data_IF_657506723081
#
_entry.id   IF_657506723081
#
_cell.length_a   1.000
_cell.length_b   1.000
_cell.length_c   1.000
_cell.angle_alpha   90.00
_cell.angle_beta   90.00
_cell.angle_gamma   90.00
#
_symmetry.space_group_name_H-M   'P 1'
#
loop_
_entity.id
_entity.type
_entity.pdbx_description
1 polymer ?
#
# COMPACT_ATOMS: atom_id res chain seq x y z
N UNK A 1 -4.55 -44.25 -14.65
CA UNK A 1 -4.31 -44.28 -13.34
C UNK A 1 -2.44 -44.39 -13.47
N UNK A 2 -1.50 -43.45 -13.06
CA UNK A 2 -2.01 -42.57 -11.87
C UNK A 2 -0.59 -41.15 -11.95
N UNK A 3 -0.92 -40.14 -11.63
CA UNK A 3 0.30 -39.22 -12.04
C UNK A 3 0.76 -39.67 -10.77
N UNK A 4 2.46 -39.10 -10.86
CA UNK A 4 3.17 -39.43 -10.47
C UNK A 4 2.89 -38.01 -9.64
N UNK A 5 3.72 -37.74 -7.78
CA UNK A 5 3.63 -36.76 -6.85
C UNK A 5 4.78 -36.82 -7.00
N UNK A 6 5.35 -35.71 -7.59
CA UNK A 6 7.02 -34.65 -7.30
C UNK A 6 7.15 -34.19 -6.15
N UNK A 7 7.79 -35.36 -5.85
CA UNK A 7 8.29 -34.80 -3.66
C UNK A 7 9.11 -33.61 -3.82
N UNK A 8 8.36 -32.85 -2.90
CA UNK A 8 8.67 -31.26 -2.01
C UNK A 8 9.70 -31.47 -1.33
N UNK A 9 11.34 -30.97 -2.07
CA UNK A 9 12.39 -30.40 -1.86
C UNK A 9 11.80 -29.71 -0.44
N UNK A 10 12.46 -30.55 0.50
CA UNK A 10 12.72 -29.83 2.27
C UNK A 10 13.95 -28.83 1.93
N UNK A 11 13.97 -27.50 1.72
CA UNK A 11 15.12 -26.63 1.86
C UNK A 11 15.57 -26.77 3.56
N UNK A 12 16.60 -27.36 3.47
CA UNK A 12 17.52 -27.53 4.92
C UNK A 12 17.38 -26.08 5.20
N UNK A 13 17.82 -25.64 6.64
CA UNK A 13 17.38 -24.05 6.91
C UNK A 13 19.13 -23.86 7.60
N UNK A 14 19.24 -22.94 6.42
CA UNK A 14 20.70 -22.31 6.62
C UNK A 14 20.98 -21.70 8.07
N UNK A 15 21.79 -22.26 8.32
CA UNK A 15 22.35 -21.73 10.10
C UNK A 15 22.33 -20.21 10.36
N UNK A 16 21.34 -20.00 11.50
CA UNK A 16 21.34 -18.92 12.09
C UNK A 16 19.68 -18.19 12.00
N UNK A 17 18.77 -18.81 11.26
CA UNK A 17 17.99 -18.05 11.05
C UNK A 17 16.80 -19.02 12.10
N UNK A 18 16.35 -18.19 12.71
CA UNK A 18 15.01 -19.11 13.82
C UNK A 18 13.93 -18.95 12.60
N UNK A 19 13.85 -20.06 12.77
CA UNK A 19 12.38 -20.36 11.94
C UNK A 19 10.99 -19.98 12.57
N UNK A 20 10.56 -19.39 12.61
CA UNK A 20 9.10 -18.67 13.45
C UNK A 20 8.25 -19.96 12.73
N UNK A 21 7.44 -20.22 13.66
CA UNK A 21 6.24 -21.58 13.68
C UNK A 21 5.16 -20.74 13.22
N UNK A 22 4.35 -21.38 12.26
CA UNK A 22 2.80 -20.85 11.86
C UNK A 22 2.06 -20.31 13.18
N UNK A 23 2.30 -20.41 14.24
CA UNK A 23 1.58 -19.65 15.21
C UNK A 23 2.04 -18.43 15.52
N UNK A 24 3.73 -18.33 15.80
CA UNK A 24 4.48 -17.41 16.15
C UNK A 24 3.91 -16.11 15.33
N UNK A 25 3.58 -16.24 13.72
CA UNK A 25 3.62 -15.65 12.77
C UNK A 25 2.27 -15.00 12.91
N UNK A 26 1.21 -15.86 12.98
CA UNK A 26 -0.19 -15.31 13.26
C UNK A 26 -0.65 -14.71 14.43
N UNK A 27 0.11 -14.71 15.59
CA UNK A 27 0.59 -13.85 17.01
C UNK A 27 0.94 -12.53 16.95
N UNK A 28 2.33 -13.05 15.79
CA UNK A 28 2.50 -11.30 15.40
C UNK A 28 1.84 -10.67 14.83
N UNK A 29 1.35 -11.28 13.07
CA UNK A 29 0.31 -10.70 12.49
C UNK A 29 -1.20 -9.75 13.59
N UNK A 30 -1.55 -10.55 14.74
CA UNK A 30 -2.54 -9.82 15.06
C UNK A 30 -1.90 -8.91 16.05
N UNK A 31 -0.92 -8.78 16.81
CA UNK A 31 -0.42 -7.62 17.56
C UNK A 31 -0.06 -6.67 16.64
N UNK A 32 0.11 -6.93 15.67
CA UNK A 32 0.48 -5.28 14.66
C UNK A 32 -0.50 -5.29 14.32
N UNK A 33 -1.64 -5.68 14.18
CA UNK A 33 -2.79 -5.51 13.84
C UNK A 33 -3.76 -4.99 14.76
N UNK A 34 -3.66 -5.10 15.83
CA UNK A 34 -4.30 -4.68 17.40
C UNK A 34 -3.59 -3.01 17.53
N UNK A 35 -1.66 -3.12 17.38
CA UNK A 35 -0.79 -2.12 17.34
C UNK A 35 -1.35 -0.61 16.54
N UNK A 36 -1.26 -1.21 14.96
CA UNK A 36 -1.91 -0.13 13.96
C UNK A 36 -3.43 0.72 14.51
N UNK A 37 -4.24 -0.51 15.13
CA UNK A 37 -5.71 -0.25 15.21
C UNK A 37 -5.71 0.98 16.39
N UNK A 38 -5.01 0.25 17.30
CA UNK A 38 -4.94 1.67 18.51
C UNK A 38 -4.27 2.69 18.40
N UNK A 39 -2.91 2.81 17.28
CA UNK A 39 -2.55 4.38 16.89
C UNK A 39 -3.99 4.77 16.01
N UNK A 40 -4.10 3.91 15.16
CA UNK A 40 -5.28 4.95 14.16
C UNK A 40 -6.64 5.89 15.64
N UNK A 41 -6.94 4.47 16.27
CA UNK A 41 -7.91 5.24 17.06
C UNK A 41 -8.14 6.42 17.93
N UNK A 42 -6.56 6.16 18.54
CA UNK A 42 -6.32 6.87 19.57
C UNK A 42 -6.02 8.64 19.17
N UNK A 43 -5.60 8.44 17.48
CA UNK A 43 -5.96 10.53 17.15
C UNK A 43 -4.55 10.75 16.94
N UNK A 44 -3.45 9.72 17.63
CA UNK A 44 -2.19 10.06 17.83
C UNK A 44 -1.17 10.22 16.99
N UNK A 45 -1.84 9.53 15.23
CA UNK A 45 -1.09 9.15 13.90
C UNK A 45 -0.74 10.50 13.87
N UNK A 46 0.65 11.16 13.66
CA UNK A 46 0.52 12.47 12.63
C UNK A 46 0.82 11.84 11.58
N UNK A 47 1.29 11.18 10.84
CA UNK A 47 1.14 10.56 9.56
C UNK A 47 1.51 8.91 9.25
N UNK A 48 1.02 8.84 8.26
CA UNK A 48 0.67 7.49 7.79
C UNK A 48 1.77 6.33 7.87
N UNK A 49 3.29 7.21 7.49
CA UNK A 49 4.11 6.34 7.27
C UNK A 49 4.81 6.04 8.49
N UNK A 50 4.50 6.18 9.77
CA UNK A 50 4.39 5.33 11.02
C UNK A 50 3.87 4.20 11.00
N UNK A 51 2.63 4.26 10.50
CA UNK A 51 2.48 2.37 10.07
C UNK A 51 3.30 1.89 9.59
N UNK A 52 4.22 2.44 8.36
CA UNK A 52 4.94 1.35 7.97
C UNK A 52 5.60 0.45 8.50
N UNK A 53 6.45 0.80 9.47
CA UNK A 53 7.42 -0.66 10.55
C UNK A 53 6.34 -1.59 11.05
N UNK A 54 5.08 -1.18 11.29
CA UNK A 54 3.89 -2.70 11.63
C UNK A 54 2.95 -3.39 10.58
N UNK A 55 3.56 -2.83 9.34
CA UNK A 55 2.81 -3.41 8.26
C UNK A 55 4.23 -4.75 7.49
N UNK A 56 4.42 -5.34 7.88
CA UNK A 56 4.74 -6.98 8.15
C UNK A 56 5.36 -7.40 6.47
N UNK A 57 5.92 -7.96 6.10
CA UNK A 57 5.40 -8.70 4.48
C UNK A 57 4.93 -10.00 4.86
N UNK A 58 4.82 -10.71 6.08
CA UNK A 58 3.47 -11.63 5.92
C UNK A 58 2.11 -11.27 5.73
N UNK A 59 1.87 -9.86 6.74
CA UNK A 59 0.44 -9.06 6.35
C UNK A 59 0.33 -9.01 5.07
N UNK A 60 1.30 -8.53 4.15
CA UNK A 60 1.24 -8.12 2.65
C UNK A 60 0.89 -9.15 2.10
N UNK A 61 1.22 -10.64 2.29
CA UNK A 61 1.11 -11.69 1.61
C UNK A 61 -0.48 -12.19 2.33
N UNK A 62 -1.23 -12.42 3.42
CA UNK A 62 -2.33 -12.51 3.92
C UNK A 62 -3.39 -11.46 3.20
N UNK A 63 -3.15 -10.50 3.48
CA UNK A 63 -4.09 -9.10 2.37
C UNK A 63 -3.76 -9.42 0.94
N UNK A 64 -2.73 -10.29 0.00
CA UNK A 64 -2.74 -10.55 -1.19
C UNK A 64 -2.21 -9.22 -1.85
N UNK A 65 -1.49 -8.77 -1.06
CA UNK A 65 -0.54 -7.46 -2.10
C UNK A 65 0.74 -7.51 -2.05
N UNK A 66 1.51 -6.48 -2.51
CA UNK A 66 3.00 -6.28 -2.41
C UNK A 66 2.94 -5.62 -1.67
N UNK A 67 4.05 -6.22 -0.38
CA UNK A 67 4.29 -5.92 0.80
C UNK A 67 5.17 -4.58 0.35
N UNK A 68 6.78 -4.05 -0.79
CA UNK A 68 6.65 -2.91 -0.98
C UNK A 68 6.42 -1.66 -1.69
N UNK A 69 5.36 -2.44 -3.00
CA UNK A 69 4.54 -1.55 -3.31
C UNK A 69 3.23 -0.68 -2.40
N UNK A 70 2.97 -1.98 -1.81
CA UNK A 70 1.59 -1.30 -0.49
C UNK A 70 2.21 -0.43 0.78
N UNK A 71 3.42 -1.19 1.16
CA UNK A 71 4.42 -0.05 2.16
C UNK A 71 4.88 1.62 1.65
N UNK A 72 4.80 1.73 0.50
CA UNK A 72 5.20 2.80 -0.21
C UNK A 72 4.11 3.90 -0.08
N UNK A 73 3.00 3.10 0.30
CA UNK A 73 1.57 4.16 0.04
C UNK A 73 1.16 4.70 1.28
N UNK A 74 1.99 3.85 2.02
CA UNK A 74 2.01 4.94 3.85
C UNK A 74 3.00 6.55 3.73
N UNK A 75 4.10 6.23 2.82
CA UNK A 75 4.39 7.08 2.15
C UNK A 75 4.26 8.39 1.57
N UNK A 76 3.53 7.95 0.68
CA UNK A 76 2.54 8.84 0.08
C UNK A 76 1.00 8.45 -0.22
N UNK A 77 0.21 9.04 0.66
CA UNK A 77 -0.87 8.44 0.79
C UNK A 77 -1.80 8.72 -0.50
N UNK A 78 -1.36 9.76 -1.31
CA UNK A 78 -2.23 9.91 -2.77
C UNK A 78 -1.88 8.86 -3.43
N UNK A 79 -1.57 7.90 -3.40
CA UNK A 79 -1.36 6.61 -3.98
C UNK A 79 -2.21 5.35 -3.12
N UNK A 80 -2.96 6.11 -2.44
CA UNK A 80 -3.61 5.18 -1.78
C UNK A 80 -5.67 4.84 -2.83
N UNK A 81 -5.51 3.77 -3.44
CA UNK A 81 -7.04 3.61 -4.14
C UNK A 81 -8.01 3.38 -3.00
N UNK A 82 -8.89 3.38 -3.30
CA UNK A 82 -10.82 2.87 -2.82
C UNK A 82 -10.25 1.68 -1.73
N UNK A 83 -9.67 1.09 -3.06
CA UNK A 83 -10.12 -0.80 -2.39
C UNK A 83 -8.78 -0.87 -1.55
N UNK A 84 -7.57 -0.13 -1.75
CA UNK A 84 -6.57 -0.55 -0.67
C UNK A 84 -6.86 -0.14 0.85
N UNK A 85 -7.67 1.22 0.58
CA UNK A 85 -8.48 1.72 2.17
C UNK A 85 -9.41 0.96 2.75
N UNK A 86 -10.22 0.19 2.30
CA UNK A 86 -11.00 -0.59 2.52
C UNK A 86 -10.69 -2.17 2.83
N UNK A 87 -9.80 -2.49 1.91
CA UNK A 87 -9.12 -3.83 2.49
C UNK A 87 -7.81 -3.97 3.28
N UNK A 88 -7.20 -2.74 3.62
CA UNK A 88 -6.26 -2.62 4.62
C UNK A 88 -7.44 -2.12 6.09
N UNK A 89 -8.61 -1.10 5.96
CA UNK A 89 -8.90 -1.17 7.41
C UNK A 89 -9.97 -2.51 7.54
N UNK A 90 -10.49 -2.97 6.88
CA UNK A 90 -10.78 -4.50 7.18
C UNK A 90 -10.39 -5.51 7.51
N UNK A 91 -8.94 -5.42 7.28
CA UNK A 91 -8.16 -6.57 7.49
C UNK A 91 -7.01 -5.93 9.42
N UNK A 92 -7.53 -5.14 9.36
CA UNK A 92 -6.62 -4.61 10.84
C UNK A 92 -8.46 -4.33 11.52
N UNK A 93 -9.32 -4.36 10.85
CA UNK A 93 -10.80 -4.46 11.90
C UNK A 93 -10.81 -3.36 12.26
N UNK A 94 -10.80 -2.30 11.50
CA UNK A 94 -11.06 -0.55 11.83
C UNK A 94 -12.16 -0.28 10.47
N UNK A 95 -13.00 1.06 10.82
CA UNK A 95 -13.74 1.66 9.65
C UNK A 95 -12.74 1.75 8.47
N UNK A 96 -13.17 2.09 7.39
CA UNK A 96 -13.09 2.55 6.19
C UNK A 96 -12.48 3.77 6.48
N UNK A 97 -14.06 4.32 6.70
CA UNK A 97 -14.43 5.89 6.58
C UNK A 97 -13.58 6.93 7.46
N UNK A 98 -13.07 6.36 8.51
CA UNK A 98 -11.80 6.85 9.54
C UNK A 98 -10.79 6.75 8.96
N UNK A 99 -10.39 6.06 8.25
CA UNK A 99 -8.75 5.57 7.64
C UNK A 99 -8.91 6.76 6.55
N UNK A 100 -10.01 6.28 5.20
CA UNK A 100 -10.26 7.43 4.46
C UNK A 100 -10.15 8.91 4.85
N UNK A 101 -10.51 9.25 5.95
CA UNK A 101 -10.70 10.42 6.65
C UNK A 101 -9.39 11.11 7.30
N UNK A 102 -8.60 10.12 7.69
CA UNK A 102 -7.27 10.35 8.27
C UNK A 102 -6.27 10.23 6.85
N UNK A 103 -6.15 9.57 5.63
CA UNK A 103 -5.49 9.68 4.29
C UNK A 103 -5.57 11.11 4.02
N UNK A 104 -7.11 11.17 4.12
CA UNK A 104 -7.46 12.69 3.26
C UNK A 104 -7.08 14.02 4.28
N UNK A 105 -6.85 13.75 5.49
CA UNK A 105 -6.18 14.86 6.39
C UNK A 105 -5.05 15.38 6.39
N UNK A 106 -4.12 13.68 5.68
CA UNK A 106 -2.78 13.81 5.93
C UNK A 106 -2.26 14.47 4.27
N UNK A 107 -3.44 14.33 3.33
CA UNK A 107 -2.84 15.06 1.95
C UNK A 107 -3.03 16.11 1.86
N UNK A 108 -4.33 16.38 2.62
CA UNK A 108 -4.45 17.77 2.54
C UNK A 108 -3.82 19.08 3.29
N UNK A 109 -3.18 18.49 4.37
CA UNK A 109 -2.11 19.40 5.17
C UNK A 109 -1.23 19.35 4.69
N UNK A 110 -0.39 18.70 3.57
CA UNK A 110 1.05 18.42 2.92
C UNK A 110 0.72 19.47 1.61
N UNK A 111 1.19 20.50 1.48
CA UNK A 111 1.24 21.47 0.55
C UNK A 111 1.86 20.54 -0.86
N UNK A 112 3.01 19.63 -0.57
CA UNK A 112 3.49 19.52 -1.63
C UNK A 112 2.52 18.06 -2.44
N UNK A 113 2.04 17.68 -1.87
CA UNK A 113 1.03 16.20 -1.88
C UNK A 113 -0.15 16.78 -3.22
N UNK A 114 -0.91 18.14 -2.30
CA UNK A 114 -1.91 18.98 -3.27
C UNK A 114 -1.31 19.74 -4.22
N UNK A 115 0.16 19.95 -4.07
CA UNK A 115 0.74 20.71 -5.24
C UNK A 115 0.32 19.20 -6.68
N UNK A 116 0.82 18.87 -6.65
CA UNK A 116 1.28 17.63 -7.31
C UNK A 116 -0.29 17.21 -7.93
N UNK A 117 -1.05 17.11 -7.24
CA UNK A 117 -2.68 16.64 -7.52
C UNK A 117 -3.22 17.66 -8.35
N UNK A 118 -2.63 19.21 -7.70
CA UNK A 118 -3.17 20.06 -9.15
C UNK A 118 -2.35 20.42 -10.25
N UNK A 119 -1.78 19.52 -11.00
CA UNK A 119 -0.33 19.00 -11.97
C UNK A 119 -1.41 18.84 -13.39
N UNK A 120 -2.33 19.63 -13.90
CA UNK A 120 -2.67 19.05 -15.20
C UNK A 120 -2.29 19.40 -16.17
N UNK A 121 -1.87 18.76 -16.94
CA UNK A 121 -1.14 19.11 -18.23
C UNK A 121 -2.33 19.57 -19.30
N UNK A 122 -1.75 20.94 -19.95
CA UNK A 122 -2.71 21.76 -20.90
C UNK A 122 -2.93 20.92 -22.16
N UNK A 123 -3.83 20.46 -22.74
CA UNK A 123 -4.27 19.48 -23.98
C UNK A 123 -3.52 19.96 -25.25
N UNK A 124 -3.22 21.45 -24.83
CA UNK A 124 -2.34 21.84 -26.27
C UNK A 124 -0.80 21.31 -25.99
N UNK A 125 -0.44 21.00 -24.61
CA UNK A 125 1.00 20.19 -24.94
C UNK A 125 1.00 18.91 -25.00
N UNK A 126 -0.18 18.30 -25.03
CA UNK A 126 -0.68 16.80 -25.43
C UNK A 126 -0.26 16.67 -27.04
N UNK A 127 0.76 15.40 -26.72
CA UNK A 127 1.88 15.17 -28.22
C UNK A 127 0.35 15.28 -29.48
N UNK A 128 -0.75 14.73 -29.21
CA UNK A 128 -1.53 14.43 -30.38
C UNK A 128 -1.78 15.35 -31.16
N UNK A 129 -1.85 16.85 -30.43
CA UNK A 129 -2.58 17.89 -30.75
C UNK A 129 -1.06 19.04 -31.51
N UNK A 130 0.15 18.66 -31.05
CA UNK A 130 1.06 18.95 -31.48
C UNK A 130 1.43 18.59 -33.30
N UNK A 131 1.06 17.57 -33.74
CA UNK A 131 0.57 17.06 -35.36
C UNK A 131 0.04 17.79 -36.20
N UNK A 132 -1.19 18.62 -35.59
CA UNK A 132 -2.15 18.99 -35.81
C UNK A 132 -1.50 20.51 -36.24
N UNK A 133 -0.52 21.18 -35.58
CA UNK A 133 -0.41 22.44 -36.06
C UNK A 133 1.18 22.32 -37.10
N UNK A 134 1.54 20.94 -37.22
CA UNK A 134 2.07 20.70 -38.57
C UNK A 134 1.52 20.56 -39.64
N UNK A 135 0.82 20.25 -39.59
CA UNK A 135 0.10 20.29 -40.73
C UNK A 135 -1.27 21.39 -41.87
N UNK A 136 -1.23 22.93 -40.97
CA UNK A 136 -1.83 23.35 -41.12
C UNK A 136 -0.56 25.15 -41.55
N UNK A 137 0.66 25.07 -41.69
CA UNK A 137 1.87 25.40 -42.02
C UNK A 137 2.41 25.23 -43.15
N UNK A 138 1.54 24.34 -44.19
CA UNK A 138 2.53 23.65 -45.66
C UNK A 138 0.86 24.59 -46.49
N UNK A 139 0.05 25.67 -46.57
CA UNK A 139 -0.71 25.57 -47.58
C UNK A 139 -0.54 27.33 -47.37
#
# INVERSE_FOLDING_TARGET
MGKSISKTVSEKPKKGRKVKTLEDIQEDIKSKCLSIKSIIDSGNLNALKELEPLFSKAMADEIGVNHGRFSNKFRNPVKFSVSDIHRFAYYIGFEPDKLSSQINSEIRLNKSLVSALKEFRKIKELKQYKSVSRRSKTK
#
